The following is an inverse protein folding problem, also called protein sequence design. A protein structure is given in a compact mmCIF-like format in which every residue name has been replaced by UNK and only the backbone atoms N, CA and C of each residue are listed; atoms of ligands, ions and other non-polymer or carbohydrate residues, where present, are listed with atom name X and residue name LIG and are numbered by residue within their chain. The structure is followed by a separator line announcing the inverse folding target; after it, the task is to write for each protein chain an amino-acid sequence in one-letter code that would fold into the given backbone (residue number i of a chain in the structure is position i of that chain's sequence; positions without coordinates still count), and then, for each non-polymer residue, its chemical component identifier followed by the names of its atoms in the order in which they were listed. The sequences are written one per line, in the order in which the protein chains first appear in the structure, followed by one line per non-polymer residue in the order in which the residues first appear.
data_IF_927048999817
#
_entry.id   IF_927048999817
#
_cell.length_a   1.000
_cell.length_b   1.000
_cell.length_c   1.000
_cell.angle_alpha   90.00
_cell.angle_beta   90.00
_cell.angle_gamma   90.00
#
_symmetry.space_group_name_H-M   'P 1'
#
loop_
_entity.id
_entity.type
_entity.pdbx_description
1 polymer ?
#
# COMPACT_ATOMS: atom_id res chain seq x y z
N UNK A 1 12.22 -59.32 -35.98
CA UNK A 1 11.98 -58.10 -36.64
C UNK A 1 12.04 -57.10 -35.50
N UNK A 2 12.62 -55.86 -36.04
CA UNK A 2 12.69 -54.81 -35.10
C UNK A 2 11.68 -54.48 -33.80
N UNK A 3 11.90 -54.59 -32.01
CA UNK A 3 11.51 -54.15 -31.56
C UNK A 3 12.06 -52.90 -30.85
N UNK A 4 12.39 -51.87 -31.49
CA UNK A 4 13.02 -50.83 -31.32
C UNK A 4 12.45 -49.56 -31.17
N UNK A 5 11.07 -49.36 -30.83
CA UNK A 5 10.04 -48.68 -30.12
C UNK A 5 9.76 -48.28 -29.04
N UNK A 6 10.16 -48.66 -27.62
CA UNK A 6 9.65 -47.96 -26.33
C UNK A 6 10.84 -47.39 -25.54
N UNK A 7 11.45 -46.95 -26.40
CA UNK A 7 12.63 -46.27 -25.30
C UNK A 7 12.16 -44.85 -25.46
N UNK A 8 11.32 -44.45 -25.43
CA UNK A 8 10.56 -42.65 -25.67
C UNK A 8 9.36 -42.76 -24.45
N UNK A 9 9.54 -43.15 -23.38
CA UNK A 9 8.87 -42.86 -22.46
C UNK A 9 9.19 -42.30 -20.86
N UNK A 10 10.42 -42.17 -21.44
CA UNK A 10 11.36 -41.85 -20.05
C UNK A 10 11.83 -39.86 -20.54
N UNK A 11 11.37 -39.02 -20.04
CA UNK A 11 11.15 -37.48 -19.87
C UNK A 11 9.92 -36.76 -19.83
N UNK A 12 8.68 -37.17 -19.30
CA UNK A 12 7.46 -36.17 -19.05
C UNK A 12 7.18 -36.35 -17.94
N UNK A 13 7.56 -37.21 -16.85
CA UNK A 13 7.05 -37.50 -15.43
C UNK A 13 8.30 -36.45 -14.91
N UNK A 14 7.18 -35.55 -13.65
CA UNK A 14 8.53 -35.08 -12.85
C UNK A 14 9.51 -34.09 -12.84
N UNK A 15 8.88 -32.91 -13.46
CA UNK A 15 9.82 -31.91 -13.03
C UNK A 15 8.18 -31.42 -11.75
N UNK A 16 8.51 -31.47 -11.18
CA UNK A 16 8.09 -31.93 -9.80
C UNK A 16 8.44 -30.28 -9.25
N UNK A 17 7.84 -29.39 -9.38
CA UNK A 17 7.37 -28.15 -8.59
C UNK A 17 8.09 -28.08 -7.30
N UNK A 18 9.58 -27.55 -7.46
CA UNK A 18 10.15 -26.66 -6.44
C UNK A 18 10.29 -25.75 -6.92
N UNK A 19 9.12 -24.52 -7.43
CA UNK A 19 9.12 -23.49 -7.04
C UNK A 19 8.99 -23.18 -5.79
N UNK A 20 10.23 -22.98 -4.95
CA UNK A 20 10.41 -22.23 -3.33
C UNK A 20 9.70 -20.80 -3.49
N UNK A 21 7.79 -21.12 -3.25
CA UNK A 21 7.01 -19.98 -3.23
C UNK A 21 7.64 -19.33 -2.15
N UNK A 22 8.61 -18.07 -2.00
CA UNK A 22 9.37 -17.60 -0.94
C UNK A 22 8.03 -16.95 -0.06
N UNK A 23 7.14 -17.67 -0.02
CA UNK A 23 6.23 -16.21 1.00
C UNK A 23 6.85 -15.05 1.49
N UNK A 24 6.70 -13.78 0.50
CA UNK A 24 6.93 -12.87 0.65
C UNK A 24 6.36 -12.75 2.54
N UNK A 25 7.39 -12.41 3.31
CA UNK A 25 6.47 -12.14 4.66
C UNK A 25 6.02 -10.75 4.46
N UNK A 26 4.42 -10.84 4.98
CA UNK A 26 3.84 -9.61 4.94
C UNK A 26 3.72 -9.03 6.48
N UNK A 27 4.11 -7.77 6.17
CA UNK A 27 3.37 -7.03 7.52
C UNK A 27 2.64 -6.07 7.51
N UNK A 28 1.65 -6.40 8.75
CA UNK A 28 0.25 -5.22 8.92
C UNK A 28 1.03 -3.68 9.17
N UNK A 29 0.23 -2.85 8.84
CA UNK A 29 0.09 -1.45 8.70
C UNK A 29 -1.31 -1.05 9.12
N UNK A 30 -1.09 0.28 9.82
CA UNK A 30 -2.46 0.75 10.02
C UNK A 30 -2.26 2.35 10.09
N UNK A 31 -3.24 3.31 9.99
CA UNK A 31 -2.91 5.07 10.35
C UNK A 31 -3.95 5.22 11.21
N UNK A 32 -2.89 6.19 12.00
CA UNK A 32 -3.73 6.72 12.94
C UNK A 32 -4.15 8.20 12.43
N UNK A 33 -5.58 9.06 12.82
CA UNK A 33 -5.24 10.42 12.37
C UNK A 33 -5.13 10.65 13.30
N UNK A 34 -4.35 11.98 13.62
CA UNK A 34 -3.07 12.31 14.88
C UNK A 34 -4.29 13.77 15.14
N UNK A 35 -4.71 14.18 14.25
CA UNK A 35 -5.58 15.31 13.95
C UNK A 35 -6.37 16.33 12.81
N UNK A 36 -6.88 17.35 12.95
CA UNK A 36 -7.20 17.79 11.17
C UNK A 36 -6.91 19.23 11.89
N UNK A 37 -6.62 20.47 11.65
CA UNK A 37 -6.48 21.93 11.10
C UNK A 37 -7.67 22.71 10.10
N UNK A 38 -8.19 23.00 10.39
CA UNK A 38 -8.60 23.97 8.91
C UNK A 38 -7.99 25.52 8.88
N UNK A 39 -7.70 26.12 7.46
CA UNK A 39 -6.56 26.75 7.05
C UNK A 39 -7.75 27.95 6.47
N UNK A 40 -8.48 28.58 7.75
CA UNK A 40 -9.07 29.92 7.41
C UNK A 40 -10.80 29.34 6.59
N UNK A 41 -11.36 30.38 5.98
CA UNK A 41 -13.11 30.21 5.19
C UNK A 41 -12.70 28.94 4.32
N UNK A 42 -12.05 28.52 3.60
CA UNK A 42 -12.01 28.06 2.31
C UNK A 42 -11.76 26.60 2.05
N UNK A 43 -12.76 25.58 3.45
CA UNK A 43 -12.72 24.22 3.11
C UNK A 43 -11.09 23.63 2.97
N UNK A 44 -10.17 24.08 3.43
CA UNK A 44 -8.74 23.87 3.18
C UNK A 44 -8.38 22.69 4.66
N UNK A 45 -7.82 22.17 4.78
CA UNK A 45 -7.44 21.35 6.02
C UNK A 45 -5.83 20.90 5.72
N UNK A 46 -5.57 21.00 7.43
CA UNK A 46 -4.59 20.37 7.18
C UNK A 46 -4.37 18.89 8.27
N UNK A 47 -4.01 17.62 7.82
CA UNK A 47 -4.53 16.54 7.99
C UNK A 47 -2.66 16.05 9.31
N UNK A 48 -2.75 15.83 10.00
CA UNK A 48 -1.91 14.74 10.58
C UNK A 48 -1.75 13.67 11.33
N UNK A 49 -1.26 12.60 10.47
CA UNK A 49 -1.33 11.22 10.89
C UNK A 49 -0.35 10.49 11.08
N UNK A 50 -0.38 8.87 11.07
CA UNK A 50 0.68 8.11 11.62
C UNK A 50 0.55 6.78 10.92
N UNK A 51 1.78 6.22 10.32
CA UNK A 51 2.17 4.70 9.58
C UNK A 51 2.28 3.56 10.79
N UNK A 52 1.31 3.17 11.44
CA UNK A 52 1.72 2.07 12.64
C UNK A 52 2.63 0.42 11.90
N UNK A 53 3.27 0.10 12.44
CA UNK A 53 3.64 -1.24 12.55
C UNK A 53 4.86 -1.56 13.15
N UNK A 54 4.72 -2.89 13.43
CA UNK A 54 5.85 -3.69 14.50
C UNK A 54 6.78 -3.72 13.65
N UNK A 55 6.86 -3.51 12.24
CA UNK A 55 8.18 -3.63 11.40
C UNK A 55 8.44 -2.24 11.14
N UNK A 56 9.46 -1.47 11.49
CA UNK A 56 10.07 -0.42 11.20
C UNK A 56 10.05 0.20 9.61
N UNK A 57 10.59 -0.45 9.23
CA UNK A 57 11.08 -0.53 7.89
C UNK A 57 9.01 -0.34 6.84
N UNK A 58 8.18 -0.84 7.61
CA UNK A 58 7.00 -0.32 7.45
C UNK A 58 6.65 0.59 7.51
N UNK A 59 6.96 1.83 8.29
CA UNK A 59 6.69 3.09 8.69
C UNK A 59 7.22 4.19 7.73
N UNK A 60 8.92 4.05 7.68
CA UNK A 60 9.52 4.88 7.33
C UNK A 60 9.53 4.95 5.68
N UNK A 61 9.57 6.26 5.13
CA UNK A 61 9.77 6.65 3.47
C UNK A 61 8.13 5.99 2.61
N UNK A 62 7.31 5.88 3.92
CA UNK A 62 5.98 5.62 2.74
C UNK A 62 5.58 6.26 2.48
N UNK A 63 5.36 6.23 0.80
CA UNK A 63 4.25 6.84 0.40
C UNK A 63 2.85 7.11 0.55
N UNK A 64 2.39 7.98 1.08
CA UNK A 64 1.07 8.17 1.13
C UNK A 64 -0.08 9.01 -0.14
N UNK A 65 -1.06 8.94 -0.68
CA UNK A 65 -1.66 9.67 -0.95
C UNK A 65 -3.09 9.94 -0.26
N UNK A 66 -3.48 10.83 -0.42
CA UNK A 66 -4.78 11.66 -0.54
C UNK A 66 -5.49 11.79 -1.49
N UNK A 67 -7.03 11.04 -1.20
CA UNK A 67 -7.70 10.93 -2.24
C UNK A 67 -8.86 11.45 -2.03
N UNK A 68 -9.33 12.39 -2.97
CA UNK A 68 -10.93 12.80 -2.76
C UNK A 68 -12.19 12.32 -3.68
N UNK A 69 -13.10 11.76 -3.22
CA UNK A 69 -14.10 10.78 -4.19
C UNK A 69 -15.00 12.15 -3.95
N UNK A 70 -15.84 12.74 -5.11
CA UNK A 70 -17.45 13.47 -5.44
C UNK A 70 -18.48 13.08 -5.75
N UNK A 71 -19.51 13.53 -5.67
CA UNK A 71 -20.47 13.13 -6.21
C UNK A 71 -21.04 12.56 -7.20
N UNK A 72 -19.92 13.17 -7.97
CA UNK A 72 -20.68 13.23 -9.71
C UNK A 72 -19.46 11.35 -9.77
N UNK A 73 -19.00 10.80 -8.91
CA UNK A 73 -18.37 9.60 -9.01
C UNK A 73 -16.51 9.85 -9.26
N UNK A 74 -16.26 11.13 -10.00
CA UNK A 74 -15.12 10.96 -9.74
C UNK A 74 -14.37 11.14 -8.63
N UNK A 75 -12.68 10.78 -9.06
CA UNK A 75 -11.74 10.76 -7.85
C UNK A 75 -10.60 11.37 -8.06
N UNK A 76 -10.10 12.27 -7.77
CA UNK A 76 -8.88 12.95 -7.65
C UNK A 76 -7.81 12.67 -6.70
N UNK A 77 -6.79 12.87 -7.01
CA UNK A 77 -5.57 12.62 -6.03
C UNK A 77 -5.53 14.07 -5.66
N UNK A 78 -5.61 14.69 -4.30
CA UNK A 78 -5.57 15.74 -3.40
C UNK A 78 -4.21 16.06 -2.95
N UNK A 79 -3.05 15.02 -2.55
CA UNK A 79 -2.28 15.27 -2.20
C UNK A 79 -1.32 14.08 -1.62
N UNK A 80 -0.04 14.28 -1.92
CA UNK A 80 1.26 13.34 -1.14
C UNK A 80 1.85 13.83 -0.36
N UNK A 81 2.39 12.70 0.15
CA UNK A 81 3.35 12.80 1.36
C UNK A 81 4.40 11.50 1.51
N UNK A 82 5.50 11.53 1.85
CA UNK A 82 6.73 10.66 2.46
C UNK A 82 6.75 10.59 4.19
N UNK A 83 5.97 9.37 4.62
CA UNK A 83 5.92 9.35 5.82
C UNK A 83 7.71 9.04 6.93
N UNK A 84 7.85 9.94 7.52
CA UNK A 84 8.95 10.28 8.65
C UNK A 84 9.81 9.32 8.76
N UNK A 85 10.83 8.87 9.98
CA UNK A 85 11.64 7.61 10.68
C UNK A 85 9.99 7.32 11.30
N UNK A 86 9.33 8.10 11.91
CA UNK A 86 8.68 7.30 12.93
C UNK A 86 7.24 7.31 12.31
N UNK A 87 7.27 7.35 11.29
CA UNK A 87 5.76 7.35 10.15
C UNK A 87 5.09 8.20 10.42
N UNK A 88 4.98 9.57 10.83
CA UNK A 88 4.05 10.64 10.78
C UNK A 88 4.40 11.30 9.34
N UNK A 89 3.15 11.76 9.10
CA UNK A 89 2.86 12.38 7.49
C UNK A 89 1.87 13.32 8.12
N UNK A 90 1.59 14.12 6.81
CA UNK A 90 0.95 15.59 6.74
C UNK A 90 0.57 15.68 5.56
N UNK A 91 -0.92 16.35 5.17
CA UNK A 91 -1.65 16.30 3.95
C UNK A 91 -2.09 17.80 3.94
N UNK A 92 -2.45 18.62 3.22
CA UNK A 92 -3.05 19.63 3.02
C UNK A 92 -3.28 19.51 1.39
N UNK A 93 -5.21 19.69 1.68
CA UNK A 93 -5.88 19.52 1.00
C UNK A 93 -7.09 21.01 0.67
N UNK A 94 -7.62 20.99 -0.04
CA UNK A 94 -9.11 22.14 -0.33
C UNK A 94 -9.89 20.75 -0.44
N UNK A 95 -10.79 20.31 0.21
CA UNK A 95 -11.77 19.78 0.51
C UNK A 95 -14.10 20.05 -0.30
N UNK A 96 -13.30 21.15 -0.39
CA UNK A 96 -14.74 22.07 -1.05
C UNK A 96 -14.98 21.10 -2.35
N UNK A 97 -16.41 20.56 -2.23
CA UNK A 97 -17.34 19.90 -3.03
C UNK A 97 -16.80 18.24 -2.74
N UNK A 98 -15.93 17.87 -1.98
CA UNK A 98 -15.43 16.61 -1.70
C UNK A 98 -16.61 16.10 -0.60
N UNK A 99 -17.19 14.75 -0.98
CA UNK A 99 -18.18 13.44 0.03
C UNK A 99 -17.57 12.82 0.78
N UNK A 100 -16.34 12.37 0.07
CA UNK A 100 -15.66 11.71 1.17
C UNK A 100 -13.65 11.84 0.42
N UNK A 101 -12.86 12.09 1.45
CA UNK A 101 -11.68 12.24 1.60
C UNK A 101 -10.85 10.85 1.88
N UNK A 102 -10.14 10.16 1.69
CA UNK A 102 -9.19 8.66 2.09
C UNK A 102 -7.45 8.97 1.49
N UNK A 103 -7.18 8.68 2.72
CA UNK A 103 -5.75 8.60 2.72
C UNK A 103 -5.30 7.26 2.75
N UNK A 104 -4.19 6.98 1.99
CA UNK A 104 -3.68 5.68 1.68
C UNK A 104 -2.19 5.73 1.90
N UNK A 105 -1.96 4.60 2.60
CA UNK A 105 -0.57 4.22 2.19
C UNK A 105 -0.08 3.18 1.20
N UNK A 106 0.81 2.96 0.63
CA UNK A 106 0.78 2.09 -0.34
C UNK A 106 1.21 1.26 0.01
N UNK A 107 1.21 -0.18 -1.16
CA UNK A 107 2.09 -1.05 -0.85
C UNK A 107 4.14 -1.13 -0.94
N UNK A 108 4.54 -1.57 -0.03
CA UNK A 108 5.99 -1.44 -0.23
C UNK A 108 6.60 -3.17 0.25
N UNK A 109 7.57 -3.02 -1.25
CA UNK A 109 8.32 -4.66 -0.52
C UNK A 109 10.01 -3.80 -0.20
N UNK A 110 10.25 -4.71 0.41
CA UNK A 110 11.64 -4.39 0.41
C UNK A 110 12.61 -6.21 1.04
N UNK A 111 13.73 -6.04 0.95
CA UNK A 111 14.21 -7.18 1.06
C UNK A 111 14.57 -8.00 -0.73
N UNK A 112 15.93 -8.47 -0.42
CA UNK A 112 16.40 -9.71 -1.86
C UNK A 112 15.89 -10.69 -1.68
N UNK A 113 15.60 -11.12 -3.27
CA UNK A 113 15.72 -12.88 -2.98
C UNK A 113 14.40 -13.23 -2.63
N UNK A 114 14.76 -14.69 -2.54
CA UNK A 114 13.77 -15.55 -1.46
C UNK A 114 13.44 -14.85 0.20
N UNK A 115 13.84 -13.66 0.26
CA UNK A 115 13.51 -13.07 1.68
C UNK A 115 12.87 -11.84 0.82
N UNK A 116 12.11 -11.62 0.18
CA UNK A 116 10.90 -10.20 -0.18
C UNK A 116 9.97 -10.30 1.06
N UNK A 117 9.96 -9.23 1.97
CA UNK A 117 9.13 -8.97 2.39
C UNK A 117 8.06 -7.59 2.17
N UNK A 118 6.61 -7.80 2.31
CA UNK A 118 5.91 -6.84 1.98
C UNK A 118 4.80 -6.03 3.19
N UNK A 119 5.03 -4.73 2.88
CA UNK A 119 4.18 -3.83 3.71
C UNK A 119 3.08 -4.09 3.27
N UNK A 120 1.75 -4.39 3.95
CA UNK A 120 0.52 -4.10 3.31
C UNK A 120 0.33 -2.37 3.29
N UNK A 121 -0.38 -2.21 2.15
CA UNK A 121 -1.66 -1.08 2.64
C UNK A 121 -2.14 -0.76 3.06
N UNK A 122 -2.39 0.46 4.07
CA UNK A 122 -3.59 0.93 4.77
C UNK A 122 -4.22 2.01 4.65
N UNK A 123 -5.22 2.20 4.69
CA UNK A 123 -5.81 3.42 4.32
C UNK A 123 -7.25 3.78 5.64
N UNK A 124 -7.50 5.12 5.82
CA UNK A 124 -7.89 5.90 6.76
C UNK A 124 -8.84 6.58 5.68
N UNK A 125 -10.29 6.59 6.09
CA UNK A 125 -11.02 8.12 5.64
C UNK A 125 -11.49 8.82 6.43
N UNK A 126 -11.32 10.25 6.36
CA UNK A 126 -11.46 11.37 7.02
C UNK A 126 -13.12 11.91 6.86
N UNK A 127 -13.38 11.99 8.09
CA UNK A 127 -14.83 12.99 8.04
C UNK A 127 -14.67 14.70 7.03
N UNK A 128 -15.13 14.46 6.60
CA UNK A 128 -15.10 15.62 5.02
C UNK A 128 -16.53 16.68 5.82
N UNK A 129 -16.31 18.13 6.26
CA UNK A 129 -17.19 18.50 7.30
C UNK A 129 -18.07 19.63 6.00
#
# INVERSE_FOLDING_TARGET
MKLRYLAVLAATGAVLLCASSAIARSFPTAITHDGSVALGATGTFVDSCRVKSRKGRCRILRLVKLVGHYPNGTTQLLDIDFTSLEGAWGTKANLTGVDRAKAVATRFAFGRHGHRKVCRPASVVFSVP
#
